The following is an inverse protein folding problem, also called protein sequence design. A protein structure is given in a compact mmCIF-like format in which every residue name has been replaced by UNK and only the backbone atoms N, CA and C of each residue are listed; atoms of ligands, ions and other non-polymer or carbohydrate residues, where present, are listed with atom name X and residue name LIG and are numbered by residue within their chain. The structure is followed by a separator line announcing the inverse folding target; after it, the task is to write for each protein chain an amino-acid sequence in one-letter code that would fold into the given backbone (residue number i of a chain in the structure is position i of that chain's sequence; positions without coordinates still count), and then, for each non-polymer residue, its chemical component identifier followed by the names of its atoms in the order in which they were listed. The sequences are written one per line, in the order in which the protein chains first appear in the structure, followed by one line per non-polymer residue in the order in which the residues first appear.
data_IF_001453373477
#
_entry.id   IF_001453373477
#
_cell.length_a   1.000
_cell.length_b   1.000
_cell.length_c   1.000
_cell.angle_alpha   90.00
_cell.angle_beta   90.00
_cell.angle_gamma   90.00
#
_symmetry.space_group_name_H-M   'P 1'
#
loop_
_entity.id
_entity.type
_entity.pdbx_description
1 polymer ?
#
# COMPACT_ATOMS: atom_id res chain seq x y z
N UNK A 1 -11.78 -0.04 2.08
CA UNK A 1 -11.48 0.17 0.80
C UNK A 1 -10.83 1.33 0.54
N UNK A 2 -11.41 2.48 0.36
CA UNK A 2 -11.22 4.11 -0.22
C UNK A 2 -9.91 4.49 0.42
N UNK A 3 -9.50 4.06 1.45
CA UNK A 3 -8.00 4.50 1.98
C UNK A 3 -6.62 3.37 1.23
N UNK A 4 -6.67 2.19 0.72
CA UNK A 4 -6.14 2.16 0.04
C UNK A 4 -6.14 2.43 -1.69
N UNK A 5 -7.61 2.62 -2.12
CA UNK A 5 -7.41 3.45 -3.48
C UNK A 5 -6.53 4.51 -3.33
N UNK A 6 -6.71 5.37 -2.36
CA UNK A 6 -6.23 6.56 -1.70
C UNK A 6 -4.58 6.67 -1.99
N UNK A 7 -4.35 5.48 -1.20
CA UNK A 7 -2.73 5.23 -1.43
C UNK A 7 -1.96 4.33 -2.71
N UNK A 8 -2.60 3.80 -3.26
CA UNK A 8 -2.72 3.53 -4.98
C UNK A 8 -2.70 4.92 -5.42
N UNK A 9 -3.06 5.56 -5.22
CA UNK A 9 -3.09 7.38 -6.28
C UNK A 9 -2.30 8.36 -6.14
N UNK A 10 -0.61 7.69 -4.93
CA UNK A 10 0.01 8.45 -4.33
C UNK A 10 0.95 8.89 -5.67
N UNK A 11 1.10 10.46 -5.90
CA UNK A 11 1.96 10.96 -6.70
C UNK A 11 3.22 10.95 -7.17
N UNK A 12 4.12 10.68 -6.03
CA UNK A 12 5.78 10.04 -6.36
C UNK A 12 5.95 8.77 -7.01
N UNK A 13 4.95 7.71 -7.47
CA UNK A 13 4.63 6.52 -8.26
C UNK A 13 5.04 6.81 -9.44
N UNK A 14 6.17 6.65 -10.69
CA UNK A 14 6.34 6.96 -12.15
C UNK A 14 5.09 6.14 -12.92
N UNK A 15 4.49 6.38 -14.29
CA UNK A 15 3.96 5.43 -14.72
C UNK A 15 5.29 4.34 -15.50
N UNK A 16 4.54 2.80 -15.08
CA UNK A 16 5.40 2.01 -15.20
C UNK A 16 4.36 0.61 -15.43
N UNK A 17 5.34 -0.26 -15.90
CA UNK A 17 5.21 -1.64 -16.49
C UNK A 17 4.20 -1.82 -15.54
N UNK A 18 4.52 -1.82 -14.07
CA UNK A 18 3.97 -2.34 -12.61
C UNK A 18 2.57 -1.10 -12.55
N UNK A 19 1.51 -2.22 -12.37
CA UNK A 19 0.46 -1.04 -11.54
C UNK A 19 0.63 -1.07 -10.29
N UNK A 20 -0.23 0.11 -10.02
CA UNK A 20 -0.39 0.73 -8.61
C UNK A 20 -0.82 0.27 -8.09
N UNK A 21 -0.74 0.09 -6.37
CA UNK A 21 -1.29 -0.84 -5.73
C UNK A 21 -1.26 -0.43 -4.22
N UNK A 22 -2.71 0.22 -3.38
CA UNK A 22 -2.41 0.21 -1.99
C UNK A 22 -3.26 -0.61 -1.20
N UNK A 23 -2.32 -0.85 0.12
CA UNK A 23 -2.88 -2.11 0.95
C UNK A 23 -2.90 -1.08 2.29
N UNK A 24 -4.31 -1.65 3.15
CA UNK A 24 -4.67 -1.66 4.04
C UNK A 24 -5.07 -2.71 5.07
N UNK A 25 -3.73 -2.65 6.42
CA UNK A 25 -4.19 -3.88 7.21
C UNK A 25 -4.86 -3.74 8.59
N UNK A 26 -5.77 -3.70 8.32
CA UNK A 26 -7.15 -3.87 9.51
C UNK A 26 -7.24 -5.01 10.38
N UNK A 27 -7.05 -4.65 12.02
CA UNK A 27 -7.03 -5.94 13.01
C UNK A 27 -8.41 -6.05 14.01
N UNK A 28 -8.42 -7.34 14.39
CA UNK A 28 -9.56 -7.64 14.90
C UNK A 28 -10.88 -6.47 15.87
N UNK A 29 -10.12 -5.78 16.20
CA UNK A 29 -10.90 -4.41 16.42
C UNK A 29 -11.22 -3.18 15.76
N UNK A 30 -10.61 -3.56 14.15
CA UNK A 30 -11.06 -2.33 13.13
C UNK A 30 -10.67 -1.23 13.52
N UNK A 31 -8.93 -1.36 14.01
CA UNK A 31 -8.10 -0.27 14.00
C UNK A 31 -7.10 -0.85 12.99
N UNK A 32 -6.74 -0.04 12.00
CA UNK A 32 -5.92 0.51 10.62
C UNK A 32 -4.37 -0.14 11.77
N UNK A 33 -3.46 -1.00 11.40
CA UNK A 33 -2.16 -1.26 11.83
C UNK A 33 -1.54 -1.57 11.04
N UNK A 34 -1.32 -1.30 9.19
CA UNK A 34 -0.52 -1.34 8.91
C UNK A 34 -0.94 -0.32 7.27
N UNK A 35 -0.07 0.01 6.63
CA UNK A 35 -0.28 0.61 5.24
C UNK A 35 0.75 0.64 4.28
N UNK A 36 0.07 0.46 3.32
CA UNK A 36 1.04 0.37 2.14
C UNK A 36 0.87 0.81 0.55
N UNK A 37 1.99 1.34 -0.30
CA UNK A 37 1.35 1.19 -1.45
C UNK A 37 3.24 1.11 -2.10
N UNK A 38 2.97 0.65 -3.46
CA UNK A 38 3.89 0.06 -4.85
C UNK A 38 4.65 1.47 -4.81
N UNK A 39 6.08 1.91 -5.00
CA UNK A 39 6.73 2.90 -5.46
C UNK A 39 7.17 3.24 -6.94
N UNK A 40 6.66 1.98 -7.48
CA UNK A 40 7.54 1.58 -8.40
C UNK A 40 8.39 0.04 -8.94
N UNK A 41 8.14 0.09 -9.90
CA UNK A 41 9.33 -0.88 -10.46
C UNK A 41 10.44 -1.13 -9.59
N UNK A 42 10.49 -2.77 -9.18
CA UNK A 42 11.53 -3.13 -8.36
C UNK A 42 11.54 -2.51 -7.23
N UNK A 43 11.11 -2.05 -6.69
CA UNK A 43 10.42 -1.64 -5.27
C UNK A 43 9.35 -2.66 -4.07
N UNK A 44 9.38 -2.79 -3.42
CA UNK A 44 8.34 -3.97 -2.67
C UNK A 44 6.79 -3.48 -3.03
N UNK A 45 6.32 -4.37 -3.00
CA UNK A 45 4.85 -4.65 -2.85
C UNK A 45 4.30 -3.89 -1.76
N UNK A 46 2.65 -3.20 -1.86
CA UNK A 46 1.99 -2.81 -1.32
C UNK A 46 2.07 -3.40 -0.18
N UNK A 47 1.38 -4.85 -0.39
CA UNK A 47 1.28 -6.01 0.59
C UNK A 47 2.60 -6.12 1.52
N UNK A 48 3.83 -6.15 0.74
CA UNK A 48 5.24 -6.26 1.93
C UNK A 48 5.26 -4.93 2.65
N UNK A 49 4.82 -3.84 2.10
CA UNK A 49 5.18 -2.88 3.16
C UNK A 49 4.16 -2.26 4.22
N UNK A 50 3.04 -3.00 4.09
CA UNK A 50 2.07 -2.65 4.81
C UNK A 50 1.93 -4.04 6.27
N UNK A 51 2.48 -4.80 5.60
CA UNK A 51 2.78 -6.25 6.81
C UNK A 51 3.92 -5.47 8.02
N UNK A 52 5.12 -4.93 6.97
CA UNK A 52 5.89 -4.31 7.89
C UNK A 52 5.74 -3.38 8.48
N UNK A 53 4.68 -2.33 8.29
CA UNK A 53 4.09 -1.68 9.36
C UNK A 53 3.32 -2.10 10.50
N UNK A 54 2.70 -2.96 10.18
CA UNK A 54 1.44 -3.88 11.29
C UNK A 54 2.40 -4.60 11.77
N UNK A 55 3.48 -4.73 11.84
CA UNK A 55 4.68 -5.89 12.73
C UNK A 55 4.32 -7.08 12.78
#
# INVERSE_FOLDING_TARGET
MRQAVTLAGSSDVPASSNPRVGCVIVDGSGAVVGRGHHRGSGTPHAEVVALAEAG
#
